data_IF_854329456206
#
_entry.id   IF_854329456206
#
_cell.length_a   1.000
_cell.length_b   1.000
_cell.length_c   1.000
_cell.angle_alpha   90.00
_cell.angle_beta   90.00
_cell.angle_gamma   90.00
#
_symmetry.space_group_name_H-M   'P 1'
#
loop_
_entity.id
_entity.type
_entity.pdbx_description
1 polymer ?
#
# COMPACT_ATOMS: atom_id res chain seq x y z
N UNK A 1 27.49 -22.79 -26.44
CA UNK A 1 28.19 -23.20 -25.81
C UNK A 1 29.21 -21.49 -25.33
N UNK A 2 28.85 -21.34 -24.19
CA UNK A 2 29.46 -20.15 -24.05
C UNK A 2 29.50 -20.00 -22.37
N UNK A 3 30.89 -20.60 -21.72
CA UNK A 3 31.34 -20.78 -20.42
C UNK A 3 31.50 -19.10 -19.83
N UNK A 4 31.65 -18.79 -18.36
CA UNK A 4 31.64 -17.72 -18.17
C UNK A 4 32.79 -17.35 -18.09
N UNK A 5 33.42 -16.30 -19.16
CA UNK A 5 34.33 -15.92 -19.12
C UNK A 5 34.72 -14.52 -18.47
N UNK A 6 35.13 -14.42 -17.53
CA UNK A 6 36.28 -13.05 -16.83
C UNK A 6 35.20 -11.86 -16.50
N UNK A 7 34.41 -11.80 -15.72
CA UNK A 7 34.30 -10.64 -15.01
C UNK A 7 35.20 -10.44 -13.40
N UNK A 8 36.23 -9.07 -14.33
CA UNK A 8 37.06 -8.25 -13.12
C UNK A 8 36.09 -7.91 -12.11
N UNK A 9 36.72 -7.71 -10.62
CA UNK A 9 35.88 -7.11 -10.06
C UNK A 9 35.61 -5.32 -9.88
N UNK A 10 34.65 -5.46 -9.59
CA UNK A 10 33.97 -4.34 -9.51
C UNK A 10 32.30 -3.74 -9.70
N UNK A 11 31.46 -4.33 -9.42
CA UNK A 11 30.06 -4.04 -9.25
C UNK A 11 29.32 -5.54 -8.38
N UNK A 12 28.30 -5.09 -7.56
CA UNK A 12 27.11 -6.09 -6.73
C UNK A 12 26.73 -6.24 -7.69
N UNK A 13 26.87 -7.53 -8.90
CA UNK A 13 25.91 -7.74 -9.40
C UNK A 13 24.89 -8.82 -8.80
N UNK A 14 23.81 -8.68 -8.52
CA UNK A 14 22.74 -9.47 -7.68
C UNK A 14 22.57 -10.38 -8.73
N UNK A 15 22.17 -11.73 -8.60
CA UNK A 15 21.68 -12.78 -9.37
C UNK A 15 20.10 -12.66 -9.53
N UNK A 16 19.68 -13.33 -10.21
CA UNK A 16 18.18 -13.35 -10.44
C UNK A 16 17.44 -14.77 -9.91
N UNK A 17 17.17 -14.65 -8.30
CA UNK A 17 17.16 -16.07 -8.09
C UNK A 17 16.19 -17.07 -9.21
N UNK A 18 15.43 -16.83 -9.98
CA UNK A 18 14.74 -17.70 -11.06
C UNK A 18 16.56 -18.45 -11.77
N UNK A 19 16.77 -17.48 -12.37
CA UNK A 19 18.36 -17.59 -12.57
C UNK A 19 19.79 -18.96 -12.63
N UNK A 20 19.48 -18.45 -11.01
CA UNK A 20 20.51 -19.09 -9.86
C UNK A 20 19.79 -20.73 -9.95
N UNK A 21 18.49 -20.77 -9.49
CA UNK A 21 17.56 -21.71 -9.40
C UNK A 21 17.42 -22.63 -10.66
N UNK A 22 17.29 -22.37 -12.07
CA UNK A 22 17.16 -22.73 -13.29
C UNK A 22 18.49 -23.21 -13.25
N UNK A 23 19.99 -22.98 -13.31
CA UNK A 23 21.10 -23.37 -13.44
C UNK A 23 21.48 -24.17 -12.53
N UNK A 24 21.36 -24.44 -11.05
CA UNK A 24 21.17 -25.81 -10.30
C UNK A 24 20.29 -27.00 -10.66
N UNK A 25 18.77 -26.31 -10.78
CA UNK A 25 18.29 -27.87 -11.60
C UNK A 25 18.77 -28.37 -12.82
N UNK A 26 19.66 -27.91 -13.63
CA UNK A 26 20.02 -27.91 -15.12
C UNK A 26 21.30 -29.15 -14.84
N UNK A 27 22.38 -28.35 -13.38
CA UNK A 27 23.63 -29.32 -13.48
C UNK A 27 23.12 -30.64 -11.97
N UNK A 28 22.54 -30.45 -11.54
CA UNK A 28 21.55 -30.95 -10.86
C UNK A 28 21.54 -32.44 -11.57
N UNK A 29 21.36 -32.82 -12.78
CA UNK A 29 21.44 -33.64 -13.52
C UNK A 29 22.62 -34.69 -13.76
N UNK A 30 24.02 -33.93 -13.40
CA UNK A 30 24.94 -34.60 -12.88
C UNK A 30 24.81 -35.94 -11.92
N UNK A 31 23.87 -36.00 -10.70
CA UNK A 31 23.99 -36.40 -9.89
C UNK A 31 23.03 -37.98 -10.58
N UNK A 32 23.40 -38.76 -10.32
CA UNK A 32 22.92 -40.37 -10.51
C UNK A 32 21.29 -40.65 -10.38
N UNK A 33 20.79 -40.31 -9.22
CA UNK A 33 19.76 -40.82 -9.16
C UNK A 33 18.65 -39.77 -8.48
N UNK A 34 17.57 -39.69 -9.29
CA UNK A 34 16.52 -38.83 -9.44
C UNK A 34 15.85 -38.15 -7.41
N UNK A 35 16.29 -39.48 -6.70
CA UNK A 35 15.49 -39.09 -5.33
C UNK A 35 16.44 -38.24 -4.62
N UNK A 36 17.69 -38.94 -5.17
CA UNK A 36 19.26 -37.33 -4.62
C UNK A 36 19.48 -36.35 -5.13
N UNK A 37 18.84 -36.00 -6.61
CA UNK A 37 18.54 -34.91 -7.37
C UNK A 37 17.18 -33.97 -6.09
N UNK A 38 16.50 -34.79 -6.04
CA UNK A 38 15.44 -33.56 -5.31
C UNK A 38 15.74 -33.36 -3.86
N UNK A 39 16.15 -34.69 -3.26
CA UNK A 39 16.85 -34.01 -1.45
C UNK A 39 18.16 -33.01 -1.67
N UNK A 40 18.90 -32.68 -2.64
CA UNK A 40 19.88 -31.98 -2.91
C UNK A 40 19.68 -30.42 -3.16
N UNK A 41 18.05 -31.07 -4.14
CA UNK A 41 17.60 -29.49 -4.52
C UNK A 41 16.46 -28.70 -3.31
N UNK A 42 16.01 -29.88 -2.45
CA UNK A 42 15.64 -29.19 -1.25
C UNK A 42 16.33 -28.71 -0.47
N UNK A 43 17.42 -29.44 -0.14
CA UNK A 43 18.64 -28.53 0.70
C UNK A 43 18.32 -26.75 0.26
N UNK A 44 19.17 -27.09 -1.27
CA UNK A 44 20.18 -25.52 -2.01
C UNK A 44 18.58 -24.97 -1.79
N UNK A 45 17.60 -24.84 -2.07
CA UNK A 45 16.68 -24.09 -1.73
C UNK A 45 16.14 -23.35 -0.65
N UNK A 46 16.26 -24.65 0.27
CA UNK A 46 16.12 -23.77 1.95
C UNK A 46 17.59 -23.12 1.98
N UNK A 47 18.62 -23.17 1.53
CA UNK A 47 19.45 -22.71 1.81
C UNK A 47 19.76 -21.12 1.12
N UNK A 48 19.43 -20.92 -0.16
CA UNK A 48 18.56 -19.55 -0.79
C UNK A 48 17.81 -18.90 -0.37
N UNK A 49 16.84 -19.45 0.26
CA UNK A 49 15.56 -18.80 1.06
C UNK A 49 15.99 -18.73 2.36
N UNK A 50 17.08 -18.76 3.46
CA UNK A 50 17.31 -18.32 4.72
C UNK A 50 17.32 -16.93 4.48
N UNK A 51 17.13 -16.55 5.94
CA UNK A 51 16.85 -15.22 6.00
C UNK A 51 17.78 -14.24 7.01
N UNK A 52 18.28 -14.75 7.98
CA UNK A 52 19.37 -14.87 8.82
C UNK A 52 20.54 -14.50 8.70
N UNK A 53 21.55 -14.51 8.27
CA UNK A 53 23.34 -14.16 7.75
C UNK A 53 23.22 -15.14 8.68
N UNK A 54 23.17 -15.34 10.02
CA UNK A 54 24.56 -16.24 10.40
C UNK A 54 24.08 -17.42 10.46
N UNK A 55 22.31 -17.75 10.86
CA UNK A 55 22.00 -19.12 10.11
C UNK A 55 22.00 -19.72 8.69
N UNK A 56 22.53 -18.80 7.82
CA UNK A 56 22.26 -19.29 6.32
C UNK A 56 24.34 -19.24 6.42
N UNK A 57 25.29 -18.86 6.76
CA UNK A 57 26.47 -19.40 7.08
C UNK A 57 27.01 -20.87 7.59
N UNK A 58 26.16 -20.94 8.56
CA UNK A 58 26.06 -22.05 9.50
C UNK A 58 25.72 -23.13 8.49
N UNK A 59 24.61 -22.97 8.06
CA UNK A 59 23.56 -24.00 7.00
C UNK A 59 24.85 -24.41 5.70
N UNK A 60 25.57 -23.42 5.22
CA UNK A 60 26.02 -23.26 3.75
C UNK A 60 27.10 -24.32 4.32
N UNK A 61 27.85 -24.21 5.35
CA UNK A 61 29.00 -25.22 5.76
C UNK A 61 28.53 -26.80 5.77
N UNK A 62 27.58 -26.74 6.56
CA UNK A 62 26.73 -28.42 6.64
C UNK A 62 26.48 -28.69 5.45
N UNK A 63 25.53 -28.14 4.74
CA UNK A 63 25.07 -28.42 3.26
C UNK A 63 26.46 -28.63 2.41
N UNK A 64 27.83 -28.00 2.28
CA UNK A 64 28.39 -27.91 1.97
C UNK A 64 29.14 -29.32 2.17
N UNK A 65 29.45 -29.82 3.27
CA UNK A 65 29.82 -30.64 4.29
C UNK A 65 29.05 -32.21 3.70
N UNK A 66 27.60 -32.23 3.99
CA UNK A 66 27.26 -32.90 3.46
C UNK A 66 26.68 -33.85 2.07
N UNK A 67 27.14 -32.76 1.08
CA UNK A 67 26.95 -33.02 -0.22
C UNK A 67 28.60 -33.20 -0.76
N UNK A 68 29.67 -32.98 -0.33
CA UNK A 68 30.82 -33.12 -0.45
C UNK A 68 31.16 -34.91 0.17
N UNK A 69 30.54 -34.84 1.53
CA UNK A 69 31.08 -36.75 1.59
C UNK A 69 30.40 -37.55 1.12
N UNK A 70 29.05 -37.32 0.10
CA UNK A 70 28.87 -38.52 -0.85
C UNK A 70 29.45 -38.29 -2.33
N UNK A 71 29.84 -39.80 -2.32
CA UNK A 71 30.92 -39.61 -3.91
C UNK A 71 29.89 -39.51 -4.80
N UNK A 72 28.66 -39.42 -4.59
CA UNK A 72 27.57 -39.11 -6.22
C UNK A 72 27.06 -38.26 -6.33
N UNK A 73 27.17 -36.83 -5.35
CA UNK A 73 26.96 -35.63 -4.85
C UNK A 73 28.39 -34.77 -5.60
N UNK A 74 29.74 -35.23 -5.43
CA UNK A 74 30.38 -34.64 -5.43
C UNK A 74 31.17 -33.95 -6.59
N UNK A 75 30.40 -34.60 -7.79
CA UNK A 75 30.41 -33.92 -8.94
C UNK A 75 29.69 -32.23 -9.36
N UNK A 76 28.53 -32.56 -9.04
CA UNK A 76 27.13 -31.54 -8.55
C UNK A 76 28.26 -30.47 -7.59
N UNK A 77 28.68 -30.78 -6.48
CA UNK A 77 29.26 -30.50 -5.17
C UNK A 77 30.43 -29.44 -5.74
N UNK A 78 31.24 -30.12 -6.44
CA UNK A 78 32.48 -28.93 -6.89
C UNK A 78 32.29 -28.40 -7.85
N UNK A 79 30.97 -28.49 -9.30
CA UNK A 79 30.38 -27.26 -9.79
C UNK A 79 29.83 -26.01 -8.92
N UNK A 80 28.96 -26.33 -7.67
CA UNK A 80 28.15 -25.61 -6.56
C UNK A 80 29.02 -24.40 -6.40
N UNK A 81 30.75 -25.27 -5.91
CA UNK A 81 31.82 -24.15 -4.86
C UNK A 81 32.06 -23.17 -6.08
N UNK A 82 32.25 -23.65 -7.05
CA UNK A 82 33.33 -23.17 -8.33
C UNK A 82 32.76 -21.75 -8.85
N UNK A 83 31.64 -21.96 -8.68
CA UNK A 83 30.49 -20.98 -9.84
C UNK A 83 29.63 -20.22 -8.74
N UNK A 84 29.61 -20.61 -7.26
CA UNK A 84 28.45 -19.68 -6.37
C UNK A 84 28.95 -19.59 -4.68
N UNK A 85 30.03 -20.09 -4.40
CA UNK A 85 30.71 -20.02 -3.02
C UNK A 85 31.38 -18.65 -2.96
N UNK A 86 31.96 -17.81 -4.36
CA UNK A 86 32.68 -16.91 -3.53
C UNK A 86 31.59 -15.39 -4.52
N UNK A 87 30.64 -16.37 -4.47
CA UNK A 87 29.76 -14.91 -4.79
C UNK A 87 28.11 -15.44 -3.95
N UNK A 88 27.79 -15.79 -2.71
CA UNK A 88 27.23 -15.90 -1.69
C UNK A 88 25.79 -14.36 -1.57
N UNK A 89 26.66 -13.22 -1.50
CA UNK A 89 26.00 -11.97 -1.15
C UNK A 89 25.10 -11.85 -2.78
N UNK A 90 25.78 -12.03 -3.84
CA UNK A 90 24.88 -12.17 -4.89
C UNK A 90 23.60 -12.64 -4.81
N UNK A 91 23.15 -14.00 -4.47
CA UNK A 91 22.32 -14.46 -4.68
C UNK A 91 21.59 -15.19 -3.79
N UNK A 92 22.01 -15.33 -2.05
CA UNK A 92 21.32 -15.74 -1.09
C UNK A 92 20.18 -15.14 -0.90
N UNK A 93 18.77 -15.07 0.19
CA UNK A 93 18.24 -14.16 0.17
C UNK A 93 18.71 -13.27 1.57
N UNK A 94 18.92 -13.57 2.82
CA UNK A 94 19.67 -12.38 3.91
C UNK A 94 20.87 -11.85 3.61
N UNK A 95 21.39 -11.56 2.38
CA UNK A 95 22.24 -10.55 1.99
C UNK A 95 21.93 -10.25 1.10
N UNK A 96 20.46 -9.91 0.37
CA UNK A 96 19.36 -9.21 -0.53
C UNK A 96 18.07 -8.64 0.55
N UNK A 97 18.83 -8.43 2.05
CA UNK A 97 17.47 -7.91 2.66
C UNK A 97 17.18 -6.04 2.94
N UNK A 98 18.35 -5.86 2.18
CA UNK A 98 17.94 -4.26 1.84
C UNK A 98 17.39 -3.82 0.46
N UNK A 99 17.51 -4.92 0.02
CA UNK A 99 16.23 -4.44 -1.63
C UNK A 99 14.72 -4.22 -1.25
N UNK A 100 14.08 -4.75 -0.14
CA UNK A 100 12.84 -4.29 -0.03
C UNK A 100 11.54 -4.49 -0.63
N UNK A 101 11.90 -5.21 -2.19
CA UNK A 101 10.86 -5.65 -3.12
C UNK A 101 11.54 -6.83 -3.84
N UNK A 102 10.26 -7.26 -3.50
CA UNK A 102 10.41 -9.23 -4.24
C UNK A 102 9.95 -8.87 -5.34
N UNK A 103 11.07 -8.15 -6.34
CA UNK A 103 10.81 -7.75 -7.78
C UNK A 103 10.60 -9.34 -8.58
N UNK A 104 10.62 -10.33 -7.82
CA UNK A 104 9.90 -11.49 -8.33
C UNK A 104 8.90 -11.59 -9.08
N UNK A 105 7.76 -10.76 -7.98
CA UNK A 105 6.48 -10.56 -8.50
C UNK A 105 5.68 -9.98 -9.48
N UNK A 106 6.94 -8.82 -9.13
CA UNK A 106 6.76 -7.41 -10.58
C UNK A 106 7.12 -8.16 -11.63
N UNK A 107 8.39 -8.45 -11.73
CA UNK A 107 8.51 -9.56 -12.75
C UNK A 107 8.14 -10.27 -13.43
N UNK A 108 7.18 -10.96 -12.98
CA UNK A 108 6.55 -12.08 -13.73
C UNK A 108 4.77 -11.66 -13.51
N UNK A 109 4.43 -10.69 -12.92
CA UNK A 109 3.28 -9.97 -13.67
C UNK A 109 3.59 -9.40 -14.84
N UNK A 110 4.98 -8.95 -15.12
CA UNK A 110 5.03 -7.74 -16.11
C UNK A 110 5.14 -8.76 -17.39
N UNK A 111 5.91 -10.07 -17.23
CA UNK A 111 5.90 -11.28 -17.69
C UNK A 111 4.58 -11.46 -18.25
N UNK A 112 3.48 -12.09 -17.51
CA UNK A 112 2.87 -12.64 -17.57
C UNK A 112 1.41 -11.78 -18.44
N UNK A 113 1.66 -10.26 -18.23
CA UNK A 113 1.31 -9.39 -18.86
C UNK A 113 1.55 -9.22 -20.62
N UNK A 114 3.10 -9.44 -20.76
CA UNK A 114 3.45 -9.65 -22.01
C UNK A 114 3.25 -10.79 -22.97
N UNK A 115 3.00 -12.02 -21.89
CA UNK A 115 2.83 -13.08 -22.27
C UNK A 115 1.22 -13.07 -22.70
N UNK A 116 0.50 -13.07 -21.83
CA UNK A 116 -1.26 -12.95 -22.24
C UNK A 116 -2.04 -11.85 -22.40
N UNK A 117 -1.38 -10.75 -22.54
CA UNK A 117 -2.06 -9.97 -22.83
C UNK A 117 -1.81 -8.92 -24.28
N UNK A 118 -0.19 -8.83 -24.35
CA UNK A 118 -0.04 -8.68 -25.50
C UNK A 118 0.79 -9.29 -26.34
N UNK A 119 0.97 -10.54 -26.08
CA UNK A 119 1.16 -11.79 -27.53
C UNK A 119 0.66 -12.84 -27.27
N UNK A 120 -0.70 -12.59 -26.44
CA UNK A 120 -1.90 -13.68 -27.08
C UNK A 120 -1.31 -14.91 -26.73
N UNK A 121 -0.35 -15.42 -25.53
CA UNK A 121 -0.04 -16.54 -25.39
C UNK A 121 1.08 -17.14 -26.58
N UNK A 122 1.09 -16.54 -27.47
CA UNK A 122 2.31 -16.96 -28.53
C UNK A 122 3.63 -17.12 -28.42
N UNK A 123 5.05 -17.48 -28.64
CA UNK A 123 5.70 -17.66 -28.73
C UNK A 123 6.40 -16.63 -30.14
N UNK A 124 6.51 -15.45 -29.65
CA UNK A 124 6.78 -14.29 -30.32
C UNK A 124 8.06 -14.96 -31.15
N UNK A 125 8.09 -15.23 -32.12
CA UNK A 125 9.80 -16.27 -32.97
C UNK A 125 10.37 -14.73 -33.87
N UNK A 126 9.67 -13.21 -33.60
CA UNK A 126 10.23 -12.59 -34.32
C UNK A 126 10.39 -11.44 -33.36
N UNK A 127 11.60 -10.83 -33.79
CA UNK A 127 12.07 -9.35 -32.80
C UNK A 127 11.35 -8.42 -32.42
N UNK A 128 10.64 -8.06 -33.76
CA UNK A 128 9.65 -6.97 -34.19
C UNK A 128 8.27 -6.88 -33.35
N UNK A 129 7.79 -8.44 -33.09
CA UNK A 129 6.56 -8.39 -33.07
C UNK A 129 6.65 -8.14 -30.97
N UNK A 130 7.89 -8.90 -30.38
CA UNK A 130 8.35 -8.78 -28.94
C UNK A 130 8.34 -7.18 -28.65
N UNK A 131 9.14 -6.01 -29.68
CA UNK A 131 9.19 -4.97 -29.62
C UNK A 131 8.42 -4.29 -29.68
N UNK A 132 7.30 -3.90 -30.85
CA UNK A 132 6.09 -3.89 -30.36
C UNK A 132 4.95 -3.75 -29.22
N UNK A 133 5.25 -5.09 -28.75
CA UNK A 133 4.43 -5.87 -27.81
C UNK A 133 4.94 -4.63 -26.51
N UNK A 134 6.61 -4.76 -26.23
CA UNK A 134 6.87 -3.92 -25.18
C UNK A 134 6.76 -2.56 -25.40
N UNK A 135 6.74 -2.07 -26.25
CA UNK A 135 6.03 -0.53 -26.47
C UNK A 135 4.78 -0.01 -26.18
N UNK A 136 3.72 -1.66 -26.90
CA UNK A 136 2.61 -1.27 -26.13
C UNK A 136 1.98 -1.12 -24.56
N UNK A 137 2.91 -1.93 -23.96
CA UNK A 137 2.97 -1.83 -22.58
C UNK A 137 3.72 -1.26 -21.75
N UNK A 138 4.57 -0.34 -22.32
CA UNK A 138 5.21 0.50 -21.64
C UNK A 138 4.71 1.76 -22.05
N UNK A 139 3.84 1.99 -23.15
CA UNK A 139 2.58 2.82 -23.36
C UNK A 139 1.21 3.32 -22.15
N UNK A 140 1.08 1.91 -22.13
CA UNK A 140 -0.17 1.71 -21.38
C UNK A 140 0.57 1.93 -20.16
N UNK A 141 1.58 1.57 -19.54
CA UNK A 141 2.08 1.80 -18.15
C UNK A 141 2.09 3.73 -17.87
N UNK A 142 2.60 4.22 -19.20
CA UNK A 142 2.66 5.53 -18.57
C UNK A 142 1.39 6.63 -18.76
N UNK A 143 0.42 5.98 -19.43
CA UNK A 143 -0.68 6.47 -19.54
C UNK A 143 -1.65 5.80 -17.85
N UNK A 144 -1.34 5.07 -16.96
CA UNK A 144 -1.95 4.79 -16.27
C UNK A 144 -1.38 5.46 -15.08
N UNK A 145 -0.18 5.61 -15.28
CA UNK A 145 0.84 6.52 -13.95
C UNK A 145 0.25 8.31 -14.42
N UNK A 146 0.04 8.50 -15.86
CA UNK A 146 -0.66 10.00 -15.53
C UNK A 146 -1.81 9.94 -14.77
N UNK A 147 -2.84 9.09 -15.42
CA UNK A 147 -4.30 8.86 -14.83
C UNK A 147 -4.29 8.86 -13.28
N UNK A 148 -3.09 8.26 -12.51
CA UNK A 148 -2.63 8.02 -11.16
C UNK A 148 -2.24 9.46 -10.59
N UNK A 149 -1.17 9.86 -11.04
CA UNK A 149 -0.88 11.24 -11.10
C UNK A 149 -1.76 12.37 -10.98
N UNK A 150 -2.62 12.48 -11.80
CA UNK A 150 -3.56 13.69 -12.18
C UNK A 150 -4.98 12.98 -11.10
N UNK A 151 -5.24 11.99 -11.09
CA UNK A 151 -6.82 11.83 -10.44
C UNK A 151 -6.99 10.81 -9.67
N UNK A 152 -5.29 11.04 -8.68
CA UNK A 152 -5.33 9.88 -7.86
C UNK A 152 -5.37 8.60 -8.20
N UNK A 153 -5.03 7.20 -7.29
CA UNK A 153 -5.04 5.87 -7.34
C UNK A 153 -6.86 5.73 -6.57
N UNK A 154 -7.80 5.31 -7.50
CA UNK A 154 -8.41 4.96 -7.04
C UNK A 154 -8.57 3.46 -6.76
N UNK A 155 -8.56 3.34 -5.62
CA UNK A 155 -8.56 2.01 -4.95
C UNK A 155 -9.76 1.28 -4.78
N UNK A 156 -9.75 0.26 -4.98
CA UNK A 156 -11.04 -0.78 -4.76
C UNK A 156 -11.51 -0.05 -3.17
N UNK A 157 -10.26 -0.12 -2.29
CA UNK A 157 -10.99 0.42 -0.96
C UNK A 157 -11.45 2.15 -1.16
N UNK A 158 -11.30 2.88 -1.93
CA UNK A 158 -11.91 4.07 -2.30
C UNK A 158 -13.17 4.16 -2.48
N UNK A 159 -13.04 2.92 -3.87
CA UNK A 159 -14.39 2.70 -4.46
C UNK A 159 -15.34 2.47 -3.24
N UNK A 160 -15.02 1.19 -2.51
CA UNK A 160 -15.92 0.77 -1.57
C UNK A 160 -16.44 1.87 -0.63
N UNK A 161 -16.05 3.04 -0.34
CA UNK A 161 -15.87 3.77 0.67
C UNK A 161 -16.67 4.76 0.33
N UNK A 162 -16.95 5.27 -1.21
CA UNK A 162 -17.75 5.94 -1.49
C UNK A 162 -19.01 5.08 -1.90
N UNK A 163 -18.84 3.86 -2.02
CA UNK A 163 -20.34 3.11 -2.12
C UNK A 163 -20.85 2.93 -0.67
N UNK A 164 -20.40 2.76 0.36
CA UNK A 164 -20.80 2.83 1.40
C UNK A 164 -21.69 4.21 2.17
N UNK A 165 -21.24 5.47 1.58
CA UNK A 165 -21.40 6.57 1.83
C UNK A 165 -22.52 6.54 1.23
N UNK A 166 -23.15 6.42 -0.15
CA UNK A 166 -23.97 6.07 -0.97
C UNK A 166 -25.05 5.45 -0.33
N UNK A 167 -24.85 4.58 0.39
CA UNK A 167 -25.95 3.80 1.05
C UNK A 167 -26.38 4.10 2.08
N UNK A 168 -25.28 4.98 2.67
CA UNK A 168 -26.26 5.75 3.98
C UNK A 168 -26.61 6.73 3.77
N UNK A 169 -26.92 7.39 2.27
CA UNK A 169 -27.67 8.46 1.77
C UNK A 169 -29.19 7.87 2.12
N UNK A 170 -29.45 6.64 1.85
CA UNK A 170 -30.97 6.01 2.11
C UNK A 170 -31.08 5.50 3.16
N UNK A 171 -30.29 5.93 4.21
CA UNK A 171 -30.69 5.94 5.82
C UNK A 171 -31.28 7.14 6.07
N UNK A 172 -32.24 7.32 7.26
CA UNK A 172 -32.79 8.70 7.56
C UNK A 172 -31.29 8.63 8.78
N UNK A 173 -31.32 9.84 8.64
CA UNK A 173 -30.27 10.43 10.09
C UNK A 173 -31.15 11.08 11.82
N UNK A 174 -32.45 10.34 11.08
CA UNK A 174 -33.48 10.67 12.24
C UNK A 174 -34.10 9.77 13.06
N UNK A 175 -32.97 8.05 12.31
CA UNK A 175 -33.25 6.84 13.24
C UNK A 175 -32.43 6.69 14.26
N UNK A 176 -31.21 7.71 14.59
CA UNK A 176 -30.18 7.42 15.34
C UNK A 176 -30.45 8.10 16.91
N UNK A 177 -30.13 7.50 17.52
CA UNK A 177 -30.34 7.81 19.14
C UNK A 177 -29.00 7.72 19.76
N UNK A 178 -28.43 8.40 20.11
CA UNK A 178 -27.28 9.49 20.88
C UNK A 178 -27.43 9.00 22.48
N UNK A 179 -26.54 7.80 22.68
CA UNK A 179 -26.12 7.88 23.71
C UNK A 179 -24.80 7.67 24.70
N UNK A 180 -24.47 7.77 25.96
CA UNK A 180 -23.19 8.19 26.57
C UNK A 180 -22.10 7.57 26.41
N UNK A 181 -22.34 6.51 25.49
CA UNK A 181 -21.44 5.45 24.95
C UNK A 181 -21.02 5.73 23.53
N UNK A 182 -22.02 6.77 22.96
CA UNK A 182 -22.03 6.71 21.13
C UNK A 182 -23.52 7.14 20.80
N UNK A 183 -23.29 6.72 19.68
CA UNK A 183 -24.89 6.50 18.77
C UNK A 183 -24.90 5.00 17.82
N UNK A 184 -25.97 5.23 18.69
CA UNK A 184 -27.31 3.92 18.39
C UNK A 184 -27.76 3.94 16.45
N UNK A 185 -27.47 3.18 15.73
CA UNK A 185 -27.87 3.17 14.74
C UNK A 185 -28.61 1.61 14.10
N UNK A 186 -29.86 1.52 13.92
CA UNK A 186 -30.66 1.03 13.58
C UNK A 186 -30.29 0.31 11.92
N UNK A 187 -30.21 -1.53 12.18
CA UNK A 187 -30.04 -2.04 10.97
C UNK A 187 -30.84 -2.01 9.77
N UNK A 188 -30.63 -1.80 8.62
CA UNK A 188 -31.63 -1.97 7.79
C UNK A 188 -32.13 -3.61 7.21
N UNK A 189 -31.72 -4.25 7.95
CA UNK A 189 -32.01 -5.72 7.54
C UNK A 189 -32.70 -6.55 8.82
N UNK A 190 -32.12 -6.08 10.38
CA UNK A 190 -32.15 -6.88 11.38
C UNK A 190 -32.61 -5.34 12.48
N UNK A 191 -33.87 -6.44 13.15
CA UNK A 191 -34.12 -5.84 14.70
C UNK A 191 -32.89 -5.23 15.20
N UNK A 192 -31.59 -5.55 14.75
CA UNK A 192 -30.13 -5.26 15.39
C UNK A 192 -29.85 -3.83 15.13
N UNK A 193 -29.59 -3.33 16.50
CA UNK A 193 -28.88 -2.12 16.07
C UNK A 193 -27.27 -2.12 16.22
N UNK A 194 -26.38 -1.25 15.53
CA UNK A 194 -25.36 -1.34 15.80
C UNK A 194 -24.58 -0.05 16.59
N UNK A 195 -24.03 -0.31 17.81
CA UNK A 195 -23.11 1.06 18.47
C UNK A 195 -21.56 1.61 17.26
N UNK A 196 -22.02 2.71 17.36
CA UNK A 196 -20.71 3.83 16.17
C UNK A 196 -20.15 4.45 17.56
N UNK A 197 -18.66 4.58 18.11
CA UNK A 197 -18.35 5.47 19.31
C UNK A 197 -17.39 5.71 18.29
N UNK A 198 -17.16 7.48 18.99
CA UNK A 198 -15.87 8.49 18.39
C UNK A 198 -14.69 8.02 19.28
N UNK A 199 -13.04 7.73 18.54
CA UNK A 199 -12.44 7.56 18.87
C UNK A 199 -10.84 8.71 19.29
N UNK A 200 -11.64 10.05 18.75
CA UNK A 200 -10.97 11.29 18.78
C UNK A 200 -9.40 11.17 18.56
N UNK A 201 -9.12 10.10 17.16
CA UNK A 201 -7.75 10.08 16.53
C UNK A 201 -7.79 10.82 15.42
N UNK A 202 -6.46 11.64 16.01
CA UNK A 202 -5.78 12.66 15.14
C UNK A 202 -5.23 11.78 13.90
N UNK A 203 -5.56 11.80 13.39
CA UNK A 203 -5.00 10.79 11.82
C UNK A 203 -4.66 11.76 10.72
N UNK A 204 -3.63 10.82 9.66
CA UNK A 204 -2.73 12.07 8.46
C UNK A 204 -3.20 10.76 7.52
N UNK A 205 -3.92 9.79 7.09
CA UNK A 205 -4.42 8.70 6.76
C UNK A 205 -4.62 9.61 4.86
N UNK A 206 -4.22 8.95 4.07
CA UNK A 206 -5.13 9.14 2.65
C UNK A 206 -6.71 8.79 2.50
N UNK A 207 -7.26 7.64 3.26
CA UNK A 207 -8.53 7.00 3.12
C UNK A 207 -9.34 7.53 3.57
N UNK A 208 -9.49 8.67 3.24
CA UNK A 208 -11.01 9.70 3.69
C UNK A 208 -12.01 9.34 2.87
N UNK A 209 -13.10 9.76 3.72
CA UNK A 209 -14.15 10.20 3.08
C UNK A 209 -14.02 12.08 2.91
N UNK A 210 -14.09 12.15 1.49
CA UNK A 210 -14.59 13.89 1.53
C UNK A 210 -15.73 14.30 1.22
N UNK A 211 -16.91 13.42 1.63
CA UNK A 211 -19.10 14.14 1.78
C UNK A 211 -18.45 14.11 3.09
N UNK A 212 -17.98 13.26 4.09
CA UNK A 212 -18.08 13.34 5.64
C UNK A 212 -16.96 14.01 6.31
N UNK A 213 -16.81 15.34 5.72
CA UNK A 213 -15.97 16.31 6.39
C UNK A 213 -14.36 15.59 6.42
N UNK A 214 -13.53 14.89 5.62
CA UNK A 214 -12.23 14.75 4.78
C UNK A 214 -12.25 13.51 6.65
N UNK A 215 -13.33 12.58 7.04
CA UNK A 215 -13.14 11.59 8.25
C UNK A 215 -12.73 10.43 7.45
N UNK A 216 -11.73 9.81 8.40
CA UNK A 216 -11.25 8.05 7.89
C UNK A 216 -11.98 7.63 8.94
N UNK A 217 -12.01 5.89 8.86
CA UNK A 217 -12.13 4.87 9.68
C UNK A 217 -11.61 5.08 11.13
N UNK A 218 -10.19 5.62 11.48
CA UNK A 218 -9.94 5.33 12.67
C UNK A 218 -10.90 6.33 13.73
N UNK A 219 -11.07 7.54 12.96
CA UNK A 219 -12.17 8.03 14.21
C UNK A 219 -13.23 8.10 14.80
N UNK A 220 -13.73 6.52 14.25
CA UNK A 220 -14.75 5.96 14.83
C UNK A 220 -14.47 4.32 15.02
N UNK A 221 -15.23 3.73 15.97
CA UNK A 221 -15.62 2.15 15.89
C UNK A 221 -17.36 2.07 15.41
N UNK A 222 -17.27 0.87 15.21
CA UNK A 222 -18.32 0.11 14.73
C UNK A 222 -18.60 -1.30 15.04
N UNK A 223 -19.22 -1.86 15.89
CA UNK A 223 -20.03 -2.65 15.71
C UNK A 223 -20.22 -4.21 15.35
N UNK A 224 -20.96 -3.25 13.85
CA UNK A 224 -20.99 -4.35 12.56
C UNK A 224 -20.39 -4.89 11.73
N UNK A 225 -20.36 -6.02 11.31
CA UNK A 225 -19.12 -6.33 10.70
C UNK A 225 -18.41 -6.15 9.65
N UNK A 226 -18.98 -4.91 8.62
CA UNK A 226 -17.92 -4.52 7.91
C UNK A 226 -17.09 -3.67 8.68
N UNK A 227 -17.23 -2.27 9.67
CA UNK A 227 -16.23 -2.13 10.42
C UNK A 227 -15.43 -3.11 11.02
N UNK A 228 -16.61 -3.56 11.95
CA UNK A 228 -15.36 -4.68 13.22
C UNK A 228 -14.13 -5.90 12.77
N UNK A 229 -14.52 -6.36 11.47
CA UNK A 229 -14.04 -7.42 10.62
C UNK A 229 -13.37 -7.18 9.68
N UNK A 230 -14.26 -6.28 8.94
CA UNK A 230 -13.40 -5.60 7.48
C UNK A 230 -12.86 -4.35 7.30
N UNK A 231 -12.54 -3.92 9.00
CA UNK A 231 -11.93 -2.37 8.57
C UNK A 231 -12.38 -1.30 7.83
N UNK A 232 -13.62 -1.39 7.24
CA UNK A 232 -14.25 -0.19 6.71
C UNK A 232 -15.02 0.66 7.39
N UNK A 233 -15.03 2.14 6.94
CA UNK A 233 -15.94 2.93 7.27
C UNK A 233 -16.96 2.52 7.15
N UNK A 234 -17.77 1.86 7.27
CA UNK A 234 -19.54 1.51 7.46
C UNK A 234 -20.26 2.29 7.11
N UNK A 235 -21.81 2.09 6.38
CA UNK A 235 -22.52 2.78 6.38
C UNK A 235 -23.47 3.44 7.17
N UNK A 236 -23.18 3.04 8.57
CA UNK A 236 -23.46 3.51 10.13
C UNK A 236 -22.74 4.68 10.51
N UNK A 237 -20.96 4.58 10.50
CA UNK A 237 -20.27 5.52 10.58
C UNK A 237 -20.90 6.87 9.64
N UNK A 238 -20.98 6.48 8.34
CA UNK A 238 -21.39 7.57 7.46
C UNK A 238 -22.56 8.14 7.78
N UNK A 239 -23.41 7.50 8.17
CA UNK A 239 -24.69 8.08 8.79
C UNK A 239 -24.69 9.02 9.71
N UNK A 240 -24.09 8.16 11.15
CA UNK A 240 -23.25 9.11 12.11
C UNK A 240 -22.48 10.47 11.70
N UNK A 241 -21.52 10.80 10.43
CA UNK A 241 -21.23 11.58 9.83
C UNK A 241 -21.77 12.52 9.79
N UNK A 242 -23.30 12.53 9.09
CA UNK A 242 -23.90 12.80 8.57
C UNK A 242 -24.85 13.86 9.54
N UNK A 243 -25.46 13.01 10.38
CA UNK A 243 -26.39 13.72 11.43
C UNK A 243 -25.25 14.75 12.00
N UNK A 244 -24.29 14.45 12.58
CA UNK A 244 -23.46 15.69 13.44
C UNK A 244 -23.45 16.71 12.66
N UNK A 245 -23.44 16.61 10.99
CA UNK A 245 -23.01 17.77 10.19
C UNK A 245 -24.70 18.16 10.20
N UNK A 246 -25.45 17.67 10.36
CA UNK A 246 -27.02 18.31 10.42
C UNK A 246 -27.57 19.01 11.92
N UNK A 247 -26.87 18.23 12.87
CA UNK A 247 -26.96 18.56 14.38
C UNK A 247 -25.71 20.25 14.40
N UNK A 248 -24.63 20.44 13.98
CA UNK A 248 -24.13 21.63 13.74
C UNK A 248 -24.92 22.86 13.15
N UNK A 249 -25.01 22.41 11.35
CA UNK A 249 -26.28 23.56 11.23
C UNK A 249 -27.40 24.13 11.41
N UNK A 250 -27.94 22.87 12.62
CA UNK A 250 -29.10 23.56 13.16
C UNK A 250 -28.62 24.60 14.61
N UNK A 251 -27.67 24.06 14.86
CA UNK A 251 -27.29 24.88 16.32
C UNK A 251 -26.91 26.38 15.67
N UNK A 252 -25.96 26.60 14.27
CA UNK A 252 -25.80 27.80 13.93
C UNK A 252 -26.64 28.41 13.34
N UNK A 253 -27.35 28.35 12.83
CA UNK A 253 -28.97 29.34 12.83
C UNK A 253 -29.60 29.31 13.69
N UNK A 254 -29.55 28.95 15.00
CA UNK A 254 -30.27 29.03 16.53
C UNK A 254 -29.51 30.39 16.77
N UNK A 255 -28.33 30.65 17.12
CA UNK A 255 -26.87 31.65 17.13
C UNK A 255 -27.43 32.77 16.44
N UNK A 256 -27.78 32.93 15.27
CA UNK A 256 -28.21 34.18 14.34
C UNK A 256 -29.37 34.61 14.66
N UNK A 257 -30.39 33.63 15.35
CA UNK A 257 -32.02 34.53 15.90
C UNK A 257 -32.07 34.99 17.27
N UNK A 258 -31.04 34.46 17.96
CA UNK A 258 -31.05 35.10 19.36
C UNK A 258 -29.96 36.30 19.78
N UNK A 259 -29.01 36.85 18.57
CA UNK A 259 -28.85 38.08 17.89
C UNK A 259 -29.57 39.39 17.44
N UNK A 260 -30.42 38.80 16.89
CA UNK A 260 -31.88 39.50 16.73
C UNK A 260 -32.77 40.20 17.44
N UNK A 261 -32.92 39.46 18.64
CA UNK A 261 -34.05 39.41 19.55
C UNK A 261 -33.12 40.05 20.79
N UNK A 262 -31.63 40.62 20.76
CA UNK A 262 -30.95 41.21 21.37
C UNK A 262 -30.66 42.34 21.14
N UNK A 263 -31.32 42.97 19.48
CA UNK A 263 -31.44 44.49 19.19
C UNK A 263 -32.22 45.17 19.96
N UNK A 264 -33.23 44.44 20.13
CA UNK A 264 -34.49 45.06 20.54
C UNK A 264 -34.72 45.57 21.83
N UNK A 265 -34.22 45.55 22.81
CA UNK A 265 -34.23 46.41 24.18
C UNK A 265 -32.56 47.22 24.30
N UNK A 266 -32.41 48.35 23.42
CA UNK A 266 -31.70 49.49 23.96
C UNK A 266 -32.83 50.77 24.34
N UNK A 267 -33.08 50.34 26.12
CA UNK A 267 -33.22 51.78 26.03
C UNK A 267 -32.41 53.03 25.84
N UNK A 268 -32.67 54.39 25.37
CA UNK A 268 -31.62 55.40 24.74
C UNK A 268 -31.44 56.30 26.76
N UNK A 269 -30.16 55.99 26.62
CA UNK A 269 -29.13 57.19 27.03
C UNK A 269 -28.47 57.55 26.74
N UNK A 270 -28.66 58.72 25.46
CA UNK A 270 -27.12 59.35 25.13
C UNK A 270 -26.33 59.60 26.35
N UNK A 271 -25.46 60.60 25.87
CA UNK A 271 -24.38 61.12 25.66
C UNK A 271 -23.09 61.48 26.73
N UNK A 272 -21.82 62.43 26.48
CA UNK A 272 -21.35 62.64 26.81
C UNK A 272 -19.84 61.71 26.93
N UNK A 273 -19.07 61.67 26.41
CA UNK A 273 -17.55 62.55 25.99
C UNK A 273 -16.78 62.17 25.06
N UNK A 274 -16.23 63.34 24.34
CA UNK A 274 -14.72 63.48 23.55
C UNK A 274 -13.37 63.44 24.88
N UNK A 275 -12.43 62.72 24.19
CA UNK A 275 -11.51 63.75 23.91
C UNK A 275 -10.06 62.50 23.51
N UNK A 276 -9.24 63.45 22.41
CA UNK A 276 -7.71 63.23 22.02
C UNK A 276 -7.17 61.90 21.76
N UNK A 277 -7.08 61.64 20.57
CA UNK A 277 -5.19 62.18 19.86
C UNK A 277 -4.30 61.57 20.49
N UNK A 278 -3.83 60.51 19.44
CA UNK A 278 -2.56 60.75 18.93
C UNK A 278 -1.94 60.51 17.68
N UNK A 279 -1.20 60.75 16.47
CA UNK A 279 -0.97 60.25 15.49
C UNK A 279 0.28 59.66 15.25
N UNK A 280 0.99 59.44 14.14
CA UNK A 280 2.29 59.11 13.98
C UNK A 280 2.45 57.59 13.27
N UNK A 281 3.41 56.99 12.48
CA UNK A 281 3.45 57.64 11.04
C UNK A 281 4.15 56.78 9.91
N UNK A 282 4.67 57.15 9.23
CA UNK A 282 5.34 56.67 8.10
C UNK A 282 5.08 55.33 7.42
N UNK A 283 4.04 55.36 6.06
CA UNK A 283 4.98 55.49 4.69
C UNK A 283 6.06 54.45 4.37
N UNK A 284 6.08 53.34 3.48
CA UNK A 284 6.84 53.23 1.92
C UNK A 284 6.45 51.97 1.58
N UNK A 285 5.81 51.45 0.81
CA UNK A 285 6.07 51.72 -0.93
C UNK A 285 7.22 50.56 -1.62
N UNK A 286 6.31 49.75 -2.54
CA UNK A 286 6.96 49.27 -3.79
C UNK A 286 8.03 48.31 -3.94
N UNK A 287 7.92 47.56 -4.47
CA UNK A 287 8.20 47.15 -5.87
C UNK A 287 8.24 45.16 -6.88
N UNK A 288 7.19 45.43 -7.62
CA UNK A 288 7.00 45.16 -9.39
C UNK A 288 7.91 43.94 -9.09
N UNK A 289 7.36 42.72 -9.87
CA UNK A 289 6.98 42.42 -11.12
C UNK A 289 7.96 42.89 -12.32
N UNK A 290 8.86 41.93 -12.64
CA UNK A 290 8.84 41.42 -14.05
C UNK A 290 9.98 40.04 -13.99
#
# INVERSE_FOLDING_TARGET
>A
MVGPTHLKASQNIDFCTWHVDHAWRKDLQKIQYREMQLEVYKILRTLMEEKDVDTFNVMFNEVIKKILENDMTKEFCKYFLDNYANCMNSWAYCHRLQLGLNTNMHVESMHKALKYIYLKGRNAKWLDKTINALMRFIRDKLVDRLIVTNKGKLTSKLKNHRQRHKTSLSLSTAMITENESGYIVPSSSSHETCLVQENNTNCSCKLICTDCSNTCIHNYSCTCQDASVKWNMCKHIHLVCRHKFSVVQAESSNIDNLSSLRSDFLIDEEDETRTRESDISYNNRAMHKK
#
